data_IF_665879361663
#
_entry.id   IF_665879361663
#
_cell.length_a   1.000
_cell.length_b   1.000
_cell.length_c   1.000
_cell.angle_alpha   90.00
_cell.angle_beta   90.00
_cell.angle_gamma   90.00
#
_symmetry.space_group_name_H-M   'P 1'
#
loop_
_entity.id
_entity.type
_entity.pdbx_description
1 polymer ?
#
# COMPACT_ATOMS: atom_id res chain seq x y z
N UNK A 1 10.53 -10.97 -10.23
CA UNK A 1 9.63 -9.92 -10.49
C UNK A 1 9.49 -9.38 -8.74
N UNK A 2 10.22 -8.17 -8.75
CA UNK A 2 10.13 -7.64 -7.63
C UNK A 2 10.37 -5.95 -7.36
N UNK A 3 10.87 -4.84 -8.28
CA UNK A 3 11.32 -3.94 -8.50
C UNK A 3 10.15 -2.81 -9.43
N UNK A 4 9.37 -3.64 -10.53
CA UNK A 4 8.53 -3.40 -11.07
C UNK A 4 7.15 -3.22 -10.28
N UNK A 5 6.98 -4.22 -9.65
CA UNK A 5 5.81 -4.33 -8.82
C UNK A 5 6.40 -3.67 -7.25
N UNK A 6 6.92 -3.25 -7.21
CA UNK A 6 6.88 -1.96 -6.04
C UNK A 6 6.72 -0.63 -6.73
N UNK A 7 7.39 -0.27 -8.08
CA UNK A 7 7.06 1.43 -8.61
C UNK A 7 5.70 1.45 -8.85
N UNK A 8 5.00 0.24 -9.62
CA UNK A 8 3.10 -0.06 -9.74
C UNK A 8 2.84 0.28 -8.43
N UNK A 9 2.76 -0.49 -7.46
CA UNK A 9 2.27 -0.26 -6.13
C UNK A 9 2.39 1.37 -5.66
N UNK A 10 3.99 2.39 -5.86
CA UNK A 10 4.08 3.14 -4.88
C UNK A 10 3.30 4.51 -6.16
N UNK A 11 3.82 4.12 -7.51
CA UNK A 11 2.69 4.65 -8.01
C UNK A 11 1.12 5.18 -8.15
N UNK A 12 0.81 3.84 -7.69
CA UNK A 12 -0.67 3.67 -7.73
C UNK A 12 -1.18 3.83 -6.41
N UNK A 13 -0.09 3.81 -5.06
CA UNK A 13 -0.80 4.62 -3.88
C UNK A 13 -0.64 6.42 -3.98
N UNK A 14 0.73 6.69 -4.59
CA UNK A 14 0.64 8.20 -4.95
C UNK A 14 -0.82 9.02 -5.63
N UNK A 15 -1.19 7.95 -6.81
CA UNK A 15 -2.02 8.61 -7.37
C UNK A 15 -3.51 8.43 -6.60
N UNK A 16 -3.83 7.58 -6.00
CA UNK A 16 -5.06 7.46 -5.11
C UNK A 16 -4.76 8.61 -3.92
N UNK A 17 -3.42 8.94 -3.40
CA UNK A 17 -3.76 10.11 -2.31
C UNK A 17 -3.91 11.23 -2.58
N UNK A 18 -3.52 11.77 -4.20
CA UNK A 18 -4.04 12.56 -5.15
C UNK A 18 -5.22 13.02 -5.64
N UNK A 19 -6.29 11.85 -5.84
CA UNK A 19 -7.66 11.98 -5.51
C UNK A 19 -8.53 11.69 -3.98
N UNK A 20 -7.71 11.05 -3.41
CA UNK A 20 -8.66 11.52 -2.37
C UNK A 20 -8.38 13.19 -2.08
N UNK A 21 -7.31 14.00 -2.05
CA UNK A 21 -7.21 15.40 -1.88
C UNK A 21 -8.04 16.29 -2.50
N UNK A 22 -8.72 15.53 -3.53
CA UNK A 22 -9.27 16.47 -5.08
C UNK A 22 -10.71 15.87 -4.33
N UNK A 23 -10.93 14.86 -4.37
CA UNK A 23 -12.24 14.43 -3.80
C UNK A 23 -13.19 15.58 -2.78
N UNK A 24 -14.34 15.48 -3.12
CA UNK A 24 -15.36 16.99 -2.45
C UNK A 24 -16.36 15.83 -1.50
N UNK A 25 -16.59 14.44 -1.96
CA UNK A 25 -17.40 13.61 -1.13
C UNK A 25 -16.45 12.74 -0.33
N UNK A 26 -17.12 12.83 0.69
CA UNK A 26 -16.09 12.30 2.14
C UNK A 26 -16.21 11.09 1.75
N UNK A 27 -16.72 10.34 1.05
CA UNK A 27 -16.81 8.35 1.39
C UNK A 27 -16.30 8.37 0.13
N UNK A 28 -15.66 8.79 -0.80
CA UNK A 28 -14.71 9.02 -2.46
C UNK A 28 -13.76 9.12 -1.85
N UNK A 29 -13.27 10.02 -0.63
CA UNK A 29 -11.90 10.52 -0.39
C UNK A 29 -11.96 9.41 1.16
N UNK A 30 -12.32 8.86 1.47
CA UNK A 30 -12.01 7.28 2.09
C UNK A 30 -11.81 6.10 1.32
N UNK A 31 -12.46 6.23 0.44
CA UNK A 31 -12.19 5.11 -0.32
C UNK A 31 -11.04 5.10 -1.03
N UNK A 32 -10.70 6.18 -1.81
CA UNK A 32 -9.04 6.90 -1.89
C UNK A 32 -7.82 6.38 -1.26
N UNK A 33 -8.53 7.06 0.11
CA UNK A 33 -7.01 6.75 1.45
C UNK A 33 -6.78 5.29 1.56
N UNK A 34 -8.27 4.39 1.59
CA UNK A 34 -8.10 3.18 1.88
C UNK A 34 -7.51 2.12 0.98
N UNK A 35 -7.69 2.56 -0.87
CA UNK A 35 -7.16 2.42 -1.83
C UNK A 35 -5.34 2.60 -1.74
N UNK A 36 -5.36 3.45 -1.17
CA UNK A 36 -3.46 3.90 -1.17
C UNK A 36 -2.75 3.79 0.32
N UNK A 37 -3.78 3.29 1.01
CA UNK A 37 -2.90 2.27 2.06
C UNK A 37 -2.60 1.07 1.27
N UNK A 38 -3.44 0.38 0.73
CA UNK A 38 -3.34 -0.97 0.07
C UNK A 38 -2.23 -1.21 -0.34
N UNK A 39 -2.18 -0.32 -1.70
CA UNK A 39 -1.44 -0.02 -2.16
C UNK A 39 0.32 0.52 -1.94
N UNK A 40 0.32 1.00 -0.82
CA UNK A 40 1.99 1.01 -0.25
C UNK A 40 2.10 -0.07 0.77
N UNK A 41 1.23 -0.73 1.13
CA UNK A 41 1.69 -1.96 1.76
C UNK A 41 1.50 -2.93 0.78
N UNK A 42 1.82 -3.08 -0.11
CA UNK A 42 2.12 -4.04 -1.35
C UNK A 42 3.45 -3.50 -2.13
N UNK A 43 3.05 -2.17 -2.06
CA UNK A 43 4.77 -1.45 -2.61
C UNK A 43 6.25 -2.37 -1.36
N UNK A 44 5.65 -2.16 -0.14
CA UNK A 44 6.39 -2.28 0.88
C UNK A 44 6.80 -3.88 1.43
N UNK A 45 5.78 -4.93 0.46
CA UNK A 45 6.54 -6.13 0.52
C UNK A 45 6.88 -6.58 -0.43
N UNK A 46 7.12 -6.16 -1.56
CA UNK A 46 8.54 -5.47 -2.71
C UNK A 46 9.51 -5.54 -2.43
N UNK A 47 9.70 -4.48 -1.35
CA UNK A 47 11.22 -3.76 -0.90
C UNK A 47 11.97 -4.51 0.17
N UNK A 48 11.55 -5.69 0.63
CA UNK A 48 11.46 -6.87 1.26
C UNK A 48 12.27 -6.31 2.74
N UNK A 49 10.79 -5.24 3.63
CA UNK A 49 10.71 -5.12 4.63
C UNK A 49 10.99 -6.62 5.32
N UNK A 50 11.67 -6.98 6.44
CA UNK A 50 11.71 -8.22 7.02
C UNK A 50 10.54 -8.47 7.74
N UNK A 51 10.16 -9.71 6.82
CA UNK A 51 8.98 -9.97 8.10
C UNK A 51 9.39 -10.88 9.36
N UNK A 52 9.41 -9.48 10.15
CA UNK A 52 9.47 -10.04 11.23
C UNK A 52 8.52 -10.65 12.00
N UNK A 53 9.01 -11.69 12.88
CA UNK A 53 8.51 -12.36 13.93
C UNK A 53 7.15 -12.87 13.71
N UNK A 54 6.23 -14.15 13.26
CA UNK A 54 5.71 -14.80 14.06
C UNK A 54 6.18 -16.27 14.30
N UNK A 55 5.97 -16.68 15.60
CA UNK A 55 6.68 -18.15 15.93
C UNK A 55 6.03 -19.05 15.66
N UNK A 56 5.99 -20.62 15.63
CA UNK A 56 5.97 -21.20 16.74
C UNK A 56 7.78 -21.59 17.65
N UNK A 57 7.90 -22.01 19.10
CA UNK A 57 8.86 -23.21 19.42
C UNK A 57 7.87 -23.78 19.51
N UNK A 58 8.31 -25.29 19.91
CA UNK A 58 8.39 -26.34 19.70
C UNK A 58 8.09 -27.24 18.25
N UNK A 59 8.78 -28.62 18.01
CA UNK A 59 8.91 -29.47 19.32
C UNK A 59 10.11 -30.16 18.38
#
# INVERSE_FOLDING_TARGET
>A
MSNEDHIYHQERAQKCREMAKLASDPDVRRRHEELASMHAGRAAQFTGAPKGADGPTAH
#
